data_IF_132724734798
#
_entry.id   IF_132724734798
#
_cell.length_a   1.000
_cell.length_b   1.000
_cell.length_c   1.000
_cell.angle_alpha   90.00
_cell.angle_beta   90.00
_cell.angle_gamma   90.00
#
_symmetry.space_group_name_H-M   'P 1'
#
loop_
_entity.id
_entity.type
_entity.pdbx_description
1 polymer ?
#
# COMPACT_ATOMS: atom_id res chain seq x y z
N UNK A 1 32.83 -21.44 -10.17
CA UNK A 1 32.45 -20.34 -9.16
C UNK A 1 31.02 -19.90 -9.18
N UNK A 2 31.18 -19.43 -7.61
CA UNK A 2 30.13 -18.98 -7.07
C UNK A 2 29.15 -17.67 -7.09
N UNK A 3 28.01 -17.51 -7.65
CA UNK A 3 27.40 -16.41 -7.41
C UNK A 3 27.58 -15.63 -6.32
N UNK A 4 28.30 -14.78 -5.99
CA UNK A 4 28.50 -13.57 -5.08
C UNK A 4 27.95 -12.52 -5.34
N UNK A 5 26.75 -12.29 -4.17
CA UNK A 5 25.95 -10.81 -3.91
C UNK A 5 26.48 -9.65 -3.04
N UNK A 6 26.58 -8.45 -3.17
CA UNK A 6 27.23 -7.62 -2.18
C UNK A 6 25.49 -6.59 -2.14
N UNK A 7 25.41 -6.37 -0.77
CA UNK A 7 24.27 -5.45 -0.27
C UNK A 7 23.24 -6.39 -1.04
N UNK A 8 23.07 -7.75 -1.43
CA UNK A 8 22.15 -8.93 -2.37
C UNK A 8 22.21 -8.51 -3.84
N UNK A 9 23.04 -7.60 -4.24
CA UNK A 9 22.95 -7.40 -5.85
C UNK A 9 23.87 -8.68 -6.01
N UNK A 10 24.03 -8.63 -7.43
CA UNK A 10 25.02 -9.57 -7.82
C UNK A 10 26.04 -8.91 -7.91
N UNK A 11 27.32 -9.56 -7.90
CA UNK A 11 28.52 -8.47 -7.69
C UNK A 11 29.73 -9.41 -8.55
N UNK A 12 29.98 -10.66 -8.16
CA UNK A 12 30.71 -11.49 -9.40
C UNK A 12 30.21 -13.06 -9.26
N UNK A 13 30.98 -13.67 -10.09
CA UNK A 13 31.20 -15.25 -9.92
C UNK A 13 32.46 -15.45 -9.37
N UNK A 14 32.66 -15.98 -8.42
CA UNK A 14 33.59 -16.06 -7.92
C UNK A 14 34.13 -17.56 -7.34
N UNK A 15 35.58 -17.72 -7.58
CA UNK A 15 35.93 -19.27 -7.11
C UNK A 15 36.27 -19.31 -5.65
N UNK A 16 36.89 -18.09 -5.12
CA UNK A 16 37.53 -18.04 -3.56
C UNK A 16 36.40 -17.86 -2.60
N UNK A 17 37.36 -17.60 -1.67
CA UNK A 17 36.40 -17.21 -0.34
C UNK A 17 35.94 -16.19 -0.03
N UNK A 18 34.59 -15.23 0.57
CA UNK A 18 34.48 -14.17 0.71
C UNK A 18 35.17 -13.25 0.90
N UNK A 19 36.11 -13.65 1.96
CA UNK A 19 37.06 -12.59 2.51
C UNK A 19 38.40 -12.09 1.11
N UNK A 20 38.99 -13.38 0.84
CA UNK A 20 39.28 -12.75 -0.40
C UNK A 20 39.06 -11.62 -1.72
N UNK A 21 37.30 -12.16 -1.53
CA UNK A 21 37.04 -11.10 -2.52
C UNK A 21 36.45 -9.90 -1.39
N UNK A 22 36.81 -9.58 -0.48
CA UNK A 22 36.07 -8.75 0.14
C UNK A 22 37.53 -7.43 0.25
N UNK A 23 38.56 -8.50 0.90
CA UNK A 23 39.81 -7.72 0.57
C UNK A 23 40.72 -7.16 -0.74
N UNK A 24 40.55 -8.06 -2.09
CA UNK A 24 40.01 -7.81 -3.65
C UNK A 24 39.59 -6.41 -3.90
N UNK A 25 37.93 -6.36 -3.50
CA UNK A 25 37.04 -5.47 -3.82
C UNK A 25 37.11 -4.34 -3.13
N UNK A 26 37.51 -4.25 -1.70
CA UNK A 26 37.93 -2.96 -0.64
C UNK A 26 36.58 -2.62 -0.42
N UNK A 27 35.73 -4.01 -0.08
CA UNK A 27 34.26 -3.88 0.53
C UNK A 27 34.64 -4.62 1.90
N UNK A 28 33.53 -4.83 2.85
CA UNK A 28 33.19 -5.05 4.12
C UNK A 28 32.64 -6.64 3.89
N UNK A 29 33.35 -7.99 4.40
CA UNK A 29 32.86 -8.69 4.21
C UNK A 29 31.34 -9.06 4.39
N UNK A 30 31.51 -8.35 5.50
CA UNK A 30 29.58 -8.91 6.27
C UNK A 30 28.60 -8.23 5.35
N UNK A 31 28.94 -7.52 3.58
CA UNK A 31 28.61 -7.13 2.76
C UNK A 31 28.50 -8.25 1.89
N UNK A 32 29.01 -9.18 1.53
CA UNK A 32 29.17 -10.17 0.58
C UNK A 32 28.23 -11.79 1.22
N UNK A 33 27.22 -11.94 0.76
CA UNK A 33 27.24 -13.38 0.72
C UNK A 33 26.83 -14.08 -0.81
N UNK A 34 27.20 -15.10 -0.48
CA UNK A 34 26.45 -16.42 -1.39
C UNK A 34 25.50 -16.74 -1.65
N UNK A 35 24.51 -16.40 -0.50
CA UNK A 35 22.74 -16.67 -0.25
C UNK A 35 22.11 -15.91 -1.05
N UNK A 36 21.20 -16.61 -1.87
CA UNK A 36 20.08 -15.77 -2.55
C UNK A 36 19.34 -15.66 -1.84
N UNK A 37 18.96 -16.78 -0.44
CA UNK A 37 17.87 -16.43 0.50
C UNK A 37 18.14 -15.15 1.30
N UNK A 38 19.20 -14.53 1.52
CA UNK A 38 19.46 -13.22 2.08
C UNK A 38 19.48 -12.00 1.21
N UNK A 39 19.56 -12.39 0.07
CA UNK A 39 19.10 -11.67 -0.73
C UNK A 39 17.97 -11.37 -1.05
N UNK A 40 16.94 -12.62 -0.96
CA UNK A 40 15.83 -12.01 -1.28
C UNK A 40 14.74 -11.55 0.40
N UNK A 41 15.54 -11.76 1.46
CA UNK A 41 15.07 -11.22 2.65
C UNK A 41 15.13 -9.85 3.01
N UNK A 42 16.38 -8.97 2.08
CA UNK A 42 16.85 -7.79 1.87
C UNK A 42 15.73 -6.98 0.55
N UNK A 43 14.87 -8.10 -0.16
CA UNK A 43 14.07 -7.51 -1.18
C UNK A 43 13.02 -7.29 -0.64
N UNK A 44 12.53 -8.09 0.30
CA UNK A 44 11.05 -8.36 1.13
C UNK A 44 10.91 -6.93 2.19
N UNK A 45 12.44 -6.95 2.67
CA UNK A 45 12.03 -5.89 3.39
C UNK A 45 12.05 -4.43 3.14
N UNK A 46 12.61 -4.66 1.92
CA UNK A 46 12.60 -2.65 0.99
C UNK A 46 11.28 -2.92 0.62
N UNK A 47 10.75 -3.75 0.12
CA UNK A 47 9.07 -3.78 -0.58
C UNK A 47 8.18 -3.46 0.38
N UNK A 48 8.45 -3.95 1.73
CA UNK A 48 7.54 -3.53 3.08
C UNK A 48 7.69 -2.63 3.69
N UNK A 49 8.53 -1.96 3.39
CA UNK A 49 8.89 -1.01 3.83
C UNK A 49 8.52 0.54 3.01
N UNK A 50 8.34 0.42 1.35
CA UNK A 50 8.04 1.14 0.64
C UNK A 50 6.12 1.04 0.73
N UNK A 51 6.06 -0.51 0.53
CA UNK A 51 4.42 -0.54 0.79
C UNK A 51 3.68 0.09 1.64
N UNK A 52 4.44 -0.15 2.95
CA UNK A 52 3.90 0.73 4.62
C UNK A 52 3.85 2.22 4.20
N UNK A 53 4.57 2.45 3.61
CA UNK A 53 4.49 4.81 2.69
C UNK A 53 3.71 4.58 1.72
N UNK A 54 3.40 3.89 1.06
CA UNK A 54 2.73 3.68 0.01
C UNK A 54 1.10 3.95 1.11
N UNK A 55 1.18 2.42 1.65
CA UNK A 55 -0.30 2.77 2.33
C UNK A 55 -0.65 4.07 3.62
N UNK A 56 0.59 4.49 4.12
CA UNK A 56 0.30 5.86 4.99
C UNK A 56 0.47 6.78 4.08
N UNK A 57 0.34 6.95 2.78
CA UNK A 57 0.15 8.13 1.80
C UNK A 57 -1.43 7.99 1.48
N UNK A 58 -1.93 7.02 2.14
CA UNK A 58 -3.79 6.92 1.38
C UNK A 58 -4.14 7.25 2.20
N UNK A 59 -3.46 7.58 4.17
CA UNK A 59 -4.29 8.21 4.80
C UNK A 59 -3.60 9.63 5.80
N UNK A 60 -2.69 9.77 4.74
CA UNK A 60 -1.89 11.37 4.67
C UNK A 60 -3.05 11.92 5.27
N UNK A 61 -3.37 13.31 6.02
CA UNK A 61 -4.03 14.00 6.20
C UNK A 61 -5.65 13.80 7.06
N UNK A 62 -5.64 12.18 7.39
CA UNK A 62 -6.90 12.03 8.22
C UNK A 62 -6.62 11.60 9.50
N UNK A 63 -7.27 11.98 10.66
CA UNK A 63 -6.72 11.57 12.31
C UNK A 63 -7.60 9.88 12.35
N UNK A 64 -6.61 9.40 12.93
CA UNK A 64 -7.01 7.55 13.30
C UNK A 64 -8.20 7.38 13.26
N UNK A 65 -9.01 8.26 14.37
CA UNK A 65 -10.69 7.73 14.47
C UNK A 65 -11.20 7.99 13.50
N UNK A 66 -11.00 9.26 12.51
CA UNK A 66 -11.98 9.23 11.56
C UNK A 66 -11.74 7.98 10.53
N UNK A 67 -10.44 7.50 10.12
CA UNK A 67 -10.42 6.32 9.18
C UNK A 67 -10.91 5.17 9.98
N UNK A 68 -10.90 4.47 10.93
CA UNK A 68 -11.78 3.59 11.78
C UNK A 68 -13.09 3.12 11.88
N UNK A 69 -13.67 4.80 11.39
CA UNK A 69 -14.94 5.00 11.50
C UNK A 69 -15.92 4.87 9.74
N UNK A 70 -14.82 5.02 8.61
CA UNK A 70 -14.65 4.84 7.21
C UNK A 70 -15.56 3.50 7.06
N UNK A 71 -15.39 2.19 7.90
CA UNK A 71 -16.07 1.53 7.23
C UNK A 71 -17.59 1.08 7.92
N UNK A 72 -17.81 2.06 8.45
CA UNK A 72 -19.23 2.22 9.33
C UNK A 72 -20.21 3.18 8.31
N UNK A 73 -19.36 4.44 7.61
CA UNK A 73 -19.68 4.98 6.82
C UNK A 73 -19.94 4.61 5.66
N UNK A 74 -19.30 3.93 4.97
CA UNK A 74 -19.46 3.13 3.92
C UNK A 74 -20.82 2.17 3.88
N UNK A 75 -20.85 1.24 4.99
CA UNK A 75 -21.72 0.16 5.11
C UNK A 75 -23.18 0.77 5.30
N UNK A 76 -23.26 2.01 5.47
CA UNK A 76 -24.53 3.05 6.04
C UNK A 76 -24.97 3.67 4.41
N UNK A 77 -23.47 4.14 3.67
CA UNK A 77 -24.40 4.64 2.67
C UNK A 77 -24.55 3.34 1.34
N UNK A 78 -23.87 2.39 1.41
CA UNK A 78 -24.38 1.38 0.74
C UNK A 78 -25.71 0.93 0.92
N UNK A 79 -26.39 0.59 1.85
CA UNK A 79 -27.97 0.15 2.33
C UNK A 79 -28.35 1.18 1.89
N UNK A 80 -28.01 2.56 2.37
CA UNK A 80 -29.25 3.93 1.98
C UNK A 80 -29.71 3.90 0.08
N UNK A 81 -28.07 4.06 -0.10
CA UNK A 81 -28.43 3.71 -2.00
C UNK A 81 -29.00 2.72 -2.52
N UNK A 82 -29.06 1.58 -1.85
CA UNK A 82 -29.56 0.01 -2.34
C UNK A 82 -30.93 0.02 -2.09
N UNK A 83 -31.57 0.79 -1.34
CA UNK A 83 -33.17 1.15 -0.32
C UNK A 83 -33.52 1.80 -1.42
N UNK A 84 -34.89 1.11 -1.80
CA UNK A 84 -35.62 2.28 -2.71
C UNK A 84 -36.16 3.36 -2.12
N UNK A 85 -36.55 4.29 -2.79
CA UNK A 85 -36.67 5.63 -2.25
C UNK A 85 -38.26 6.41 -1.19
N UNK A 86 -38.66 5.50 -1.33
CA UNK A 86 -40.16 5.43 -0.55
C UNK A 86 -39.87 4.10 0.89
N UNK A 87 -38.55 3.76 1.32
CA UNK A 87 -37.92 3.28 2.26
C UNK A 87 -36.86 2.87 2.59
N UNK A 88 -36.43 3.96 2.69
CA UNK A 88 -34.72 4.42 3.00
C UNK A 88 -34.27 3.92 4.54
N UNK A 89 -33.45 3.00 5.04
CA UNK A 89 -32.81 2.43 6.14
C UNK A 89 -32.73 3.76 7.00
N UNK A 90 -32.39 3.27 8.42
CA UNK A 90 -32.25 4.08 9.08
C UNK A 90 -30.43 4.25 9.00
N UNK A 91 -29.66 5.05 8.99
CA UNK A 91 -28.14 5.45 9.16
C UNK A 91 -27.53 6.52 9.92
N UNK A 92 -27.69 6.07 11.46
CA UNK A 92 -27.26 6.52 12.15
C UNK A 92 -25.81 7.50 12.37
N UNK A 93 -25.29 7.03 12.04
CA UNK A 93 -23.76 7.81 11.83
C UNK A 93 -24.17 8.96 10.80
N UNK A 94 -24.16 8.54 9.28
CA UNK A 94 -24.34 9.62 8.30
C UNK A 94 -25.46 10.51 8.48
N UNK A 95 -26.56 10.27 9.36
CA UNK A 95 -27.90 11.15 9.37
C UNK A 95 -27.30 12.09 11.02
N UNK A 96 -26.23 11.24 12.06
CA UNK A 96 -25.77 12.45 12.91
C UNK A 96 -24.90 13.35 12.43
N UNK A 97 -23.95 12.76 11.49
CA UNK A 97 -22.90 13.81 10.90
C UNK A 97 -23.51 14.45 9.67
N UNK A 98 -24.17 14.11 9.50
CA UNK A 98 -25.15 15.20 8.26
C UNK A 98 -25.83 16.33 9.20
N UNK A 99 -26.83 16.05 10.42
CA UNK A 99 -27.09 16.93 11.48
C UNK A 99 -26.22 18.20 12.21
N UNK A 100 -25.14 17.48 12.29
CA UNK A 100 -24.01 18.21 12.47
C UNK A 100 -23.10 19.73 11.86
N UNK A 101 -23.23 18.83 10.48
CA UNK A 101 -22.55 19.34 9.52
C UNK A 101 -23.99 20.58 9.17
N UNK A 102 -24.76 20.26 9.18
CA UNK A 102 -25.83 21.92 8.79
C UNK A 102 -26.09 22.48 9.32
N UNK A 103 -25.99 22.02 11.03
CA UNK A 103 -25.69 23.13 12.07
C UNK A 103 -24.53 24.60 12.04
N UNK A 104 -24.06 23.53 11.47
CA UNK A 104 -22.49 24.14 11.11
C UNK A 104 -22.28 25.33 9.92
N UNK A 105 -23.46 25.10 9.08
CA UNK A 105 -23.72 26.27 8.13
C UNK A 105 -23.40 25.44 6.79
N UNK A 106 -23.35 24.02 6.43
CA UNK A 106 -23.10 23.21 5.49
C UNK A 106 -24.57 22.54 4.82
N UNK A 107 -24.73 22.89 3.66
CA UNK A 107 -26.18 23.42 2.63
C UNK A 107 -26.26 22.05 1.98
N UNK A 108 -25.08 21.23 2.30
CA UNK A 108 -25.48 19.41 1.38
C UNK A 108 -27.16 19.03 2.22
N UNK A 109 -27.45 17.93 1.20
CA UNK A 109 -28.38 16.83 1.87
C UNK A 109 -27.74 15.75 2.25
N UNK A 110 -28.77 14.58 2.75
CA UNK A 110 -28.11 13.38 3.16
C UNK A 110 -27.59 12.72 2.38
N UNK A 111 -28.63 12.93 0.68
CA UNK A 111 -28.58 12.12 0.00
C UNK A 111 -26.86 12.62 -0.96
N UNK A 112 -26.17 14.12 -0.79
CA UNK A 112 -25.44 14.17 -1.12
C UNK A 112 -24.07 13.57 0.00
N UNK A 113 -24.72 13.58 1.27
CA UNK A 113 -22.94 13.02 1.91
C UNK A 113 -23.34 11.88 1.78
N UNK A 114 -24.05 10.75 1.61
CA UNK A 114 -24.19 9.43 1.06
C UNK A 114 -23.24 8.78 -0.25
N UNK A 115 -23.65 10.06 -1.03
CA UNK A 115 -22.65 9.77 -2.54
C UNK A 115 -21.03 10.37 -2.12
N UNK A 116 -20.69 11.26 -1.36
CA UNK A 116 -19.77 11.35 -1.26
C UNK A 116 -18.80 10.48 -0.82
N UNK A 117 -19.95 9.82 0.56
CA UNK A 117 -19.07 8.72 1.26
C UNK A 117 -18.87 7.59 0.34
N UNK A 118 -19.73 7.13 -0.27
CA UNK A 118 -19.29 6.22 -1.57
C UNK A 118 -17.95 6.75 -2.44
N UNK A 119 -18.14 7.69 -3.02
CA UNK A 119 -17.57 8.05 -3.88
C UNK A 119 -15.73 8.09 -3.15
N UNK A 120 -15.40 8.39 -2.22
CA UNK A 120 -14.62 8.59 -1.49
C UNK A 120 -14.40 6.95 -1.10
N UNK A 121 -14.77 6.10 -0.45
CA UNK A 121 -14.41 5.11 0.04
C UNK A 121 -14.29 4.21 -1.19
N UNK A 122 -15.07 3.91 -2.23
CA UNK A 122 -14.97 3.46 -3.33
C UNK A 122 -13.22 3.72 -3.80
N UNK A 123 -13.25 4.75 -3.48
CA UNK A 123 -11.88 5.46 -4.67
C UNK A 123 -10.51 5.23 -3.42
N UNK A 124 -10.63 4.58 -2.31
CA UNK A 124 -9.92 4.74 -1.23
C UNK A 124 -9.62 2.43 -1.32
N UNK A 125 -11.14 1.97 -1.59
CA UNK A 125 -10.77 0.88 -1.79
C UNK A 125 -10.30 0.40 -3.53
N UNK A 126 -10.29 0.89 -4.02
CA UNK A 126 -9.56 0.49 -5.76
C UNK A 126 -8.30 1.23 -5.04
N UNK A 127 -7.69 1.95 -4.69
CA UNK A 127 -6.17 2.71 -4.39
C UNK A 127 -5.21 1.51 -3.55
N UNK A 128 -6.54 1.15 -1.99
CA UNK A 128 -5.60 0.34 -1.39
C UNK A 128 -5.49 -1.11 -2.29
N UNK A 129 -6.74 -2.11 -3.09
CA UNK A 129 -6.52 -3.20 -3.69
C UNK A 129 -5.53 -3.08 -4.77
N UNK A 130 -5.40 -1.90 -5.59
CA UNK A 130 -3.82 -1.51 -6.32
C UNK A 130 -2.36 -1.72 -5.82
N UNK A 131 -2.07 -1.07 -4.92
CA UNK A 131 -1.31 -1.44 -3.85
C UNK A 131 -0.91 -2.92 -3.41
N UNK A 132 -2.46 -3.43 -2.79
CA UNK A 132 -2.06 -5.10 -2.52
C UNK A 132 -1.34 -5.98 -3.68
N UNK A 133 -2.48 -5.46 -4.95
CA UNK A 133 -2.06 -6.31 -6.29
C UNK A 133 -0.20 -6.10 -6.39
N UNK A 134 -0.05 -4.83 -6.42
CA UNK A 134 0.75 -4.45 -7.11
C UNK A 134 2.06 -4.92 -5.91
N UNK A 135 1.98 -5.42 -4.69
CA UNK A 135 2.56 -5.62 -3.86
C UNK A 135 2.61 -7.54 -3.86
N UNK A 136 2.03 -8.07 -4.28
CA UNK A 136 1.81 -9.49 -4.32
C UNK A 136 2.36 -10.08 -5.62
N UNK A 137 2.12 -9.03 -6.71
CA UNK A 137 3.07 -9.35 -8.08
C UNK A 137 4.47 -9.16 -7.60
N UNK A 138 5.05 -8.20 -6.92
CA UNK A 138 6.74 -7.75 -6.51
C UNK A 138 7.07 -9.31 -5.67
N UNK A 139 6.14 -9.58 -4.56
CA UNK A 139 6.60 -10.80 -4.12
C UNK A 139 6.93 -11.79 -4.51
N UNK A 140 6.09 -12.05 -5.55
CA UNK A 140 6.13 -13.05 -6.56
C UNK A 140 7.41 -13.36 -7.47
N UNK A 141 7.54 -12.17 -8.12
CA UNK A 141 8.97 -11.48 -8.64
C UNK A 141 10.36 -11.92 -7.62
N UNK A 142 10.03 -11.28 -6.64
CA UNK A 142 11.34 -11.49 -6.00
C UNK A 142 11.61 -13.48 -5.65
N UNK A 143 10.29 -13.97 -5.03
CA UNK A 143 10.65 -15.13 -5.07
C UNK A 143 11.05 -16.49 -5.94
N UNK A 144 10.82 -15.84 -7.27
CA UNK A 144 11.06 -16.28 -8.24
C UNK A 144 12.18 -16.35 -8.94
N UNK A 145 13.02 -15.12 -8.59
CA UNK A 145 14.21 -14.70 -9.27
C UNK A 145 15.62 -15.29 -8.49
N UNK A 146 16.39 -15.49 -9.38
CA UNK A 146 18.02 -15.88 -9.12
C UNK A 146 18.90 -14.33 -8.48
N UNK A 147 18.37 -13.44 -9.04
CA UNK A 147 18.69 -11.88 -8.74
C UNK A 147 17.83 -11.04 -8.32
N UNK A 148 16.89 -11.77 -7.07
CA UNK A 148 15.63 -10.67 -6.30
C UNK A 148 16.60 -9.37 -6.30
N UNK A 149 17.48 -8.60 -6.32
CA UNK A 149 17.97 -7.56 -6.15
C UNK A 149 17.26 -6.53 -7.06
N UNK A 150 18.01 -6.83 -8.53
CA UNK A 150 17.14 -6.18 -9.55
C UNK A 150 15.82 -5.92 -9.87
N UNK A 151 14.85 -6.66 -8.78
CA UNK A 151 13.43 -6.44 -8.59
C UNK A 151 12.77 -5.23 -8.56
N UNK A 152 12.25 -4.62 -9.37
CA UNK A 152 11.77 -3.21 -8.98
C UNK A 152 10.64 -3.22 -8.80
N UNK A 153 9.31 -2.31 -7.80
CA UNK A 153 8.11 -2.40 -8.14
C UNK A 153 7.89 -0.82 -8.17
N UNK A 154 6.83 -0.50 -8.27
CA UNK A 154 6.33 0.75 -8.19
C UNK A 154 5.10 0.84 -7.33
N UNK A 155 4.60 1.67 -6.17
CA UNK A 155 3.74 1.92 -5.74
C UNK A 155 3.06 3.22 -6.03
N UNK A 156 3.85 4.20 -6.99
CA UNK A 156 3.14 5.57 -7.17
C UNK A 156 1.48 4.94 -7.80
N UNK A 157 0.96 6.81 -7.05
CA UNK A 157 -0.39 6.62 -7.29
C UNK A 157 -0.56 7.59 -8.32
N UNK A 158 -1.06 7.64 -9.27
CA UNK A 158 -2.06 8.40 -10.29
C UNK A 158 -2.88 8.65 -9.76
N UNK A 159 -3.60 9.56 -9.33
CA UNK A 159 -4.78 10.00 -8.52
C UNK A 159 -6.04 9.96 -9.75
N UNK A 160 -6.70 9.74 -9.75
CA UNK A 160 -7.71 9.66 -10.78
C UNK A 160 -8.05 11.49 -10.96
N UNK A 161 -7.77 12.27 -11.87
CA UNK A 161 -8.51 13.68 -12.75
C UNK A 161 -9.10 13.73 -11.88
N UNK A 162 -9.79 14.91 -11.06
CA UNK A 162 -10.92 15.05 -10.60
C UNK A 162 -11.69 15.51 -11.90
N UNK A 163 -12.92 15.12 -11.78
CA UNK A 163 -13.66 15.46 -12.89
C UNK A 163 -15.33 15.86 -12.58
#
# INVERSE_FOLDING_TARGET
MRKVFLYGKFFADWAGTLEELADFAGVSVSRLSYDVADTKAQAIKRLNEDFAAAMAALHDGWPDYEIQTWTVQAEEARQWMAAKADAKPVVPFLSSLHTQREAMGWEGTLENLVERVLQNTNAYTAATASLIGRRHVAERAIDAAEDPSSITWDFVFSAPTEG
#
